data_IF_358015723916
#
_entry.id   IF_358015723916
#
_cell.length_a   1.000
_cell.length_b   1.000
_cell.length_c   1.000
_cell.angle_alpha   90.00
_cell.angle_beta   90.00
_cell.angle_gamma   90.00
#
_symmetry.space_group_name_H-M   'P 1'
#
loop_
_entity.id
_entity.type
_entity.pdbx_description
1 polymer ?
#
# COMPACT_ATOMS: atom_id res chain seq x y z
N UNK A 1 20.72 -48.73 10.45
CA UNK A 1 19.68 -47.68 9.38
C UNK A 1 19.63 -46.90 10.30
N UNK A 2 20.31 -45.41 10.11
CA UNK A 2 19.82 -44.27 10.32
C UNK A 2 18.46 -43.44 10.31
N UNK A 3 18.08 -42.95 11.24
CA UNK A 3 16.70 -42.08 10.96
C UNK A 3 17.01 -40.55 10.67
N UNK A 4 16.38 -40.31 9.78
CA UNK A 4 16.77 -38.52 9.01
C UNK A 4 15.77 -38.15 10.08
N UNK A 5 16.01 -36.84 10.73
CA UNK A 5 15.60 -36.35 10.87
C UNK A 5 14.67 -35.41 10.07
N UNK A 6 13.42 -34.74 10.49
CA UNK A 6 12.42 -33.96 9.85
C UNK A 6 12.98 -32.67 9.81
N UNK A 7 13.13 -32.90 9.00
CA UNK A 7 13.51 -30.60 8.29
C UNK A 7 12.51 -29.68 9.02
N UNK A 8 12.21 -29.32 10.17
CA UNK A 8 11.72 -27.83 10.54
C UNK A 8 11.86 -26.96 9.45
N UNK A 9 10.91 -27.02 8.37
CA UNK A 9 11.07 -25.99 7.05
C UNK A 9 10.76 -24.54 8.18
N UNK A 10 11.72 -23.29 8.34
CA UNK A 10 11.07 -21.96 8.50
C UNK A 10 9.56 -21.40 7.89
N UNK A 11 8.64 -22.40 7.77
CA UNK A 11 7.41 -21.57 6.67
C UNK A 11 6.72 -20.35 7.27
N UNK A 12 6.41 -20.27 8.49
CA UNK A 12 5.59 -19.01 8.91
C UNK A 12 6.41 -17.39 8.65
N UNK A 13 7.96 -17.45 8.91
CA UNK A 13 8.72 -16.33 8.17
C UNK A 13 8.94 -16.07 7.09
N UNK A 14 8.69 -16.95 6.28
CA UNK A 14 8.94 -17.00 4.49
C UNK A 14 7.54 -16.45 4.07
N UNK A 15 6.25 -17.04 4.31
CA UNK A 15 5.12 -17.09 4.31
C UNK A 15 4.92 -14.89 4.83
N UNK A 16 4.88 -14.77 5.63
CA UNK A 16 5.32 -13.38 5.70
C UNK A 16 5.78 -12.22 5.60
N UNK A 17 7.02 -12.81 4.90
CA UNK A 17 7.50 -12.06 4.03
C UNK A 17 7.37 -11.92 1.89
N UNK A 18 6.75 -12.91 1.67
CA UNK A 18 5.96 -12.90 0.51
C UNK A 18 4.45 -12.17 0.86
N UNK A 19 3.96 -12.26 1.61
CA UNK A 19 2.86 -11.28 1.65
C UNK A 19 2.82 -10.00 1.69
N UNK A 20 3.91 -9.46 2.37
CA UNK A 20 4.50 -8.02 2.46
C UNK A 20 5.23 -7.84 0.88
N UNK A 21 5.60 -8.57 0.17
CA UNK A 21 6.15 -8.45 -1.15
C UNK A 21 5.08 -8.40 -2.00
N UNK A 22 3.67 -9.31 -1.95
CA UNK A 22 3.08 -9.33 -2.42
C UNK A 22 1.78 -7.81 -2.60
N UNK A 23 1.76 -7.51 -1.26
CA UNK A 23 1.14 -6.12 -0.74
C UNK A 23 1.84 -4.96 -1.24
N UNK A 24 3.13 -4.86 -1.45
CA UNK A 24 4.16 -3.64 -2.53
C UNK A 24 3.47 -3.73 -3.81
N UNK A 25 3.59 -4.60 -4.44
CA UNK A 25 3.82 -4.56 -5.98
C UNK A 25 2.04 -4.53 -5.90
N UNK A 26 1.12 -5.02 -5.51
CA UNK A 26 -0.37 -4.53 -5.74
C UNK A 26 -0.58 -2.71 -5.53
N UNK A 27 0.22 -2.29 -4.66
CA UNK A 27 0.13 -0.94 -3.92
C UNK A 27 0.83 -0.18 -5.06
N UNK A 28 1.84 -0.45 -6.02
CA UNK A 28 2.31 -0.03 -7.07
C UNK A 28 1.84 -0.01 -7.77
N UNK A 29 1.46 -1.06 -8.33
CA UNK A 29 0.25 -1.11 -9.39
C UNK A 29 -0.78 -0.31 -9.28
N UNK A 30 -1.35 -0.21 -8.51
CA UNK A 30 -2.50 0.63 -8.13
C UNK A 30 -2.15 2.17 -8.33
N UNK A 31 -1.11 2.75 -7.45
CA UNK A 31 -1.19 3.83 -7.61
C UNK A 31 -0.39 3.94 -9.15
N UNK A 32 0.04 3.36 -9.81
CA UNK A 32 0.84 3.32 -11.42
C UNK A 32 -0.61 3.77 -12.20
N UNK A 33 -1.48 3.05 -12.06
CA UNK A 33 -2.67 2.93 -12.77
C UNK A 33 -3.64 3.67 -12.75
N UNK A 34 -3.61 4.54 -11.42
CA UNK A 34 -4.24 6.02 -10.87
C UNK A 34 -4.09 6.86 -11.83
N UNK A 35 -2.15 7.71 -11.67
CA UNK A 35 -1.35 8.24 -12.34
C UNK A 35 -2.20 8.10 -14.01
N UNK A 36 -1.82 6.91 -14.49
CA UNK A 36 -2.67 6.53 -16.36
C UNK A 36 -3.61 7.29 -16.40
N UNK A 37 -4.45 6.67 -15.60
CA UNK A 37 -5.96 7.25 -15.79
C UNK A 37 -6.39 8.53 -15.90
N UNK A 38 -5.59 8.92 -14.57
CA UNK A 38 -5.36 10.39 -14.69
C UNK A 38 -5.27 11.32 -16.03
N UNK A 39 -4.09 10.93 -16.57
CA UNK A 39 -3.06 11.54 -18.08
C UNK A 39 -4.23 10.87 -18.67
N UNK A 40 -4.79 10.01 -19.11
CA UNK A 40 -5.36 9.33 -20.50
C UNK A 40 -6.78 9.90 -20.56
N UNK A 41 -7.44 10.02 -19.30
CA UNK A 41 -8.68 10.46 -19.37
C UNK A 41 -9.25 12.02 -19.03
N UNK A 42 -7.54 12.76 -18.43
CA UNK A 42 -7.84 14.31 -18.10
C UNK A 42 -8.81 14.17 -16.72
N UNK A 43 -8.63 13.16 -15.80
CA UNK A 43 -9.43 13.25 -14.86
C UNK A 43 -8.45 13.98 -13.48
N UNK A 44 -8.86 14.28 -12.60
CA UNK A 44 -8.78 14.69 -11.60
C UNK A 44 -9.21 12.91 -10.48
N UNK A 45 -7.72 12.93 -10.29
CA UNK A 45 -7.77 11.01 -9.34
C UNK A 45 -7.02 11.24 -7.49
N UNK A 46 -7.59 10.69 -6.69
CA UNK A 46 -7.19 10.79 -5.72
C UNK A 46 -7.36 9.08 -5.02
N UNK A 47 -6.31 8.51 -4.56
CA UNK A 47 -6.64 6.86 -4.24
C UNK A 47 -5.74 6.88 -2.33
N UNK A 48 -6.28 7.05 -2.02
CA UNK A 48 -6.07 5.92 -0.25
C UNK A 48 -6.36 5.05 -0.12
N UNK A 49 -5.01 4.32 0.90
CA UNK A 49 -4.71 3.34 1.28
C UNK A 49 -4.62 3.19 2.41
N UNK A 50 -5.30 2.38 3.10
CA UNK A 50 -4.96 2.34 4.65
C UNK A 50 -4.31 0.46 4.85
N UNK A 51 -3.37 0.84 5.69
CA UNK A 51 -2.90 -0.73 6.09
C UNK A 51 -4.02 -0.97 7.52
N UNK A 52 -4.71 -2.14 7.67
CA UNK A 52 -5.14 -2.37 8.57
C UNK A 52 -4.63 -2.81 9.65
N UNK A 53 -3.62 -4.32 9.64
CA UNK A 53 -2.79 -4.56 10.55
C UNK A 53 -1.63 -3.01 10.47
N UNK A 54 -0.99 -2.09 10.20
CA UNK A 54 0.08 -1.21 10.81
C UNK A 54 -0.49 0.37 10.76
N UNK A 55 -1.80 0.68 10.71
CA UNK A 55 -2.45 1.80 10.38
C UNK A 55 -1.75 2.49 9.78
N UNK A 56 -0.92 2.40 8.47
CA UNK A 56 -0.48 3.21 7.66
C UNK A 56 -1.23 3.70 6.85
N UNK A 57 -1.50 5.36 6.29
CA UNK A 57 -1.45 5.94 5.33
C UNK A 57 -0.79 5.70 4.22
N UNK A 58 -1.52 5.90 2.98
CA UNK A 58 -0.54 6.24 1.80
C UNK A 58 -2.12 6.97 0.96
N UNK A 59 -1.30 8.37 0.39
CA UNK A 59 -2.00 9.28 -0.44
C UNK A 59 -1.56 9.44 -1.36
N UNK A 60 -2.39 9.07 -2.43
CA UNK A 60 -1.57 9.05 -4.37
C UNK A 60 -3.01 10.33 -4.35
N UNK A 61 -2.28 12.08 -4.76
CA UNK A 61 -3.42 12.46 -5.96
C UNK A 61 -2.47 13.19 -6.87
N UNK A 62 -3.39 12.67 -7.95
CA UNK A 62 -3.45 12.71 -9.35
C UNK A 62 -3.99 14.03 -9.82
N UNK A 63 -3.79 15.20 -9.53
CA UNK A 63 -4.70 15.96 -9.92
C UNK A 63 -3.68 17.33 -10.39
N UNK A 64 -4.29 18.14 -11.24
CA UNK A 64 -3.31 19.30 -11.67
C UNK A 64 -3.59 20.75 -11.01
N UNK A 65 -4.91 20.52 -10.14
CA UNK A 65 -5.76 21.61 -9.92
C UNK A 65 -5.37 21.65 -8.23
N UNK A 66 -4.99 20.93 -7.69
CA UNK A 66 -5.05 20.70 -6.06
C UNK A 66 -6.14 20.61 -5.33
N UNK A 67 -7.21 20.41 -6.18
CA UNK A 67 -8.65 19.76 -5.77
C UNK A 67 -8.26 18.82 -4.63
N UNK A 68 -7.32 17.72 -4.26
CA UNK A 68 -7.27 16.95 -3.52
C UNK A 68 -6.50 17.32 -2.54
N UNK A 69 -6.01 18.45 -2.41
CA UNK A 69 -4.85 19.41 -1.26
C UNK A 69 -5.75 18.82 0.34
N UNK A 70 -7.05 18.85 0.22
CA UNK A 70 -7.46 18.86 1.77
C UNK A 70 -7.67 17.37 2.24
N UNK A 71 -7.63 16.86 1.47
CA UNK A 71 -7.44 15.48 1.94
C UNK A 71 -5.97 15.20 2.82
N UNK A 72 -4.77 15.77 2.03
CA UNK A 72 -3.65 15.53 2.72
C UNK A 72 -3.66 16.29 4.32
N UNK A 73 -4.80 17.68 4.47
CA UNK A 73 -4.41 18.06 5.35
C UNK A 73 -5.28 17.41 6.81
N UNK A 74 -6.18 17.03 6.68
CA UNK A 74 -6.87 15.92 7.49
C UNK A 74 -6.14 14.81 8.08
N UNK A 75 -5.11 14.19 7.11
CA UNK A 75 -4.35 13.16 8.20
C UNK A 75 -3.31 13.56 8.72
N UNK A 76 -2.89 14.22 8.32
CA UNK A 76 -1.77 15.07 9.52
C UNK A 76 -2.72 15.70 10.56
N UNK A 77 -3.64 15.62 10.71
CA UNK A 77 -4.96 15.95 11.80
C UNK A 77 -4.69 14.75 12.93
N UNK A 78 -5.25 13.62 11.95
CA UNK A 78 -5.09 12.11 12.69
C UNK A 78 -4.10 11.95 13.35
N UNK A 79 -2.97 12.14 12.31
CA UNK A 79 -1.50 11.80 13.25
C UNK A 79 -1.47 12.84 14.23
N UNK A 80 -1.85 14.26 14.65
CA UNK A 80 -1.20 14.85 15.88
C UNK A 80 -2.46 14.65 17.02
N UNK A 81 -4.14 14.03 16.80
CA UNK A 81 -4.34 13.26 17.79
C UNK A 81 -4.21 11.97 18.04
N UNK A 82 -3.66 11.23 18.18
CA UNK A 82 -2.85 10.13 18.17
C UNK A 82 -1.71 10.00 19.21
#
# INVERSE_FOLDING_TARGET
MASIPPTQSNQPRSIKKSMHQKQGRRKSSLMKRASEYSKMCDADVCVGIRLRETGQVFILSADTSGFWAFLSSQLVCLQLCL
#
